data_IF_336161550707
#
_entry.id   IF_336161550707
#
_cell.length_a   1.000
_cell.length_b   1.000
_cell.length_c   1.000
_cell.angle_alpha   90.00
_cell.angle_beta   90.00
_cell.angle_gamma   90.00
#
_symmetry.space_group_name_H-M   'P 1'
#
loop_
_entity.id
_entity.type
_entity.pdbx_description
1 polymer ?
#
# COMPACT_ATOMS: atom_id res chain seq x y z
N UNK A 1 -12.19 9.81 -9.53
CA UNK A 1 -13.07 8.86 -8.65
C UNK A 1 -14.16 10.57 -7.78
N UNK A 2 -15.28 10.56 -8.39
CA UNK A 2 -16.29 11.89 -7.76
C UNK A 2 -16.11 11.44 -6.23
N UNK A 3 -16.18 12.92 -5.62
CA UNK A 3 -16.81 13.14 -4.32
C UNK A 3 -17.86 12.87 -4.16
N UNK A 4 -18.66 11.23 -3.29
CA UNK A 4 -20.36 11.37 -2.85
C UNK A 4 -20.76 12.69 -2.05
N UNK A 5 -21.51 12.99 -2.31
CA UNK A 5 -22.10 13.79 -0.57
C UNK A 5 -22.65 13.47 0.41
N UNK A 6 -22.52 12.31 0.32
CA UNK A 6 -22.38 11.68 2.03
C UNK A 6 -20.70 11.87 2.40
N UNK A 7 -19.89 12.33 1.77
CA UNK A 7 -18.43 12.53 2.50
C UNK A 7 -18.15 14.31 2.51
N UNK A 8 -19.02 14.65 3.48
CA UNK A 8 -19.09 16.18 4.04
C UNK A 8 -18.40 16.08 5.83
N UNK A 9 -17.45 17.49 5.65
CA UNK A 9 -16.73 17.99 6.83
C UNK A 9 -17.41 17.54 8.60
N UNK A 10 -18.88 17.43 8.06
CA UNK A 10 -19.51 16.58 9.73
C UNK A 10 -19.38 15.71 9.73
N UNK A 11 -18.98 15.00 9.13
CA UNK A 11 -19.19 13.17 8.98
C UNK A 11 -18.59 13.11 9.75
N UNK A 12 -18.44 11.86 11.18
CA UNK A 12 -17.67 10.95 11.93
C UNK A 12 -16.63 10.77 11.06
N UNK A 13 -15.39 10.46 11.87
CA UNK A 13 -14.44 9.79 11.67
C UNK A 13 -13.76 8.80 13.00
N UNK A 14 -13.66 7.91 12.78
CA UNK A 14 -12.63 6.80 13.58
C UNK A 14 -11.60 6.36 13.43
N UNK A 15 -10.06 6.26 13.89
CA UNK A 15 -8.76 6.06 13.42
C UNK A 15 -8.54 4.32 14.21
N UNK A 16 -7.75 3.05 13.34
CA UNK A 16 -7.18 1.82 13.99
C UNK A 16 -5.72 1.78 12.58
N UNK A 17 -5.48 1.02 12.98
CA UNK A 17 -4.45 0.46 12.51
C UNK A 17 -4.43 -1.15 11.92
N UNK A 18 -4.00 -1.42 10.82
CA UNK A 18 -3.93 -2.93 10.64
C UNK A 18 -2.53 -3.94 11.00
N UNK A 19 -1.55 -2.97 11.63
CA UNK A 19 -0.27 -3.81 11.97
C UNK A 19 0.51 -2.37 12.88
N UNK A 20 2.11 -2.86 13.58
CA UNK A 20 2.84 -1.95 13.74
C UNK A 20 3.22 -1.07 12.64
N UNK A 21 3.39 0.15 13.19
CA UNK A 21 4.43 1.44 12.20
C UNK A 21 5.65 1.88 12.66
N UNK A 22 6.70 1.65 12.17
CA UNK A 22 7.85 2.36 12.52
C UNK A 22 8.73 3.27 11.53
N UNK A 23 9.66 3.48 12.48
CA UNK A 23 10.61 4.99 11.63
C UNK A 23 10.83 4.63 10.08
N UNK A 24 11.01 3.65 10.24
CA UNK A 24 11.59 2.47 8.79
C UNK A 24 10.65 2.37 7.87
N UNK A 25 9.35 2.36 8.30
CA UNK A 25 8.13 2.26 7.43
C UNK A 25 8.18 3.97 7.04
N UNK A 26 8.57 5.11 8.06
CA UNK A 26 8.18 6.26 7.45
C UNK A 26 8.77 6.81 6.84
N UNK A 27 10.26 6.57 6.66
CA UNK A 27 11.33 6.58 5.70
C UNK A 27 10.66 5.69 4.44
N UNK A 28 10.36 4.96 4.66
CA UNK A 28 9.65 4.45 2.98
C UNK A 28 8.61 5.18 2.47
N UNK A 29 7.33 5.30 3.56
CA UNK A 29 6.49 6.19 2.87
C UNK A 29 7.10 7.46 2.07
N UNK A 30 7.65 8.21 3.11
CA UNK A 30 7.98 9.22 2.45
C UNK A 30 9.20 9.19 1.24
N UNK A 31 9.96 8.47 0.87
CA UNK A 31 11.21 8.48 0.17
C UNK A 31 9.99 7.28 -1.29
N UNK A 32 9.41 6.38 -1.24
CA UNK A 32 8.79 5.82 -2.34
C UNK A 32 7.69 5.64 -2.36
N UNK A 33 6.38 6.22 -1.69
CA UNK A 33 5.31 6.69 -1.61
C UNK A 33 4.72 8.04 -1.88
N UNK A 34 5.38 8.59 -0.96
CA UNK A 34 4.91 10.51 -1.42
C UNK A 34 5.12 10.76 -2.93
N UNK A 35 6.19 10.53 -4.21
CA UNK A 35 6.50 10.83 -5.01
C UNK A 35 5.01 10.06 -6.10
N UNK A 36 4.25 9.25 -5.57
CA UNK A 36 2.93 8.95 -6.01
C UNK A 36 1.89 9.74 -5.57
N UNK A 37 1.82 9.86 -4.51
CA UNK A 37 0.38 10.12 -3.73
C UNK A 37 0.64 11.69 -3.81
N UNK A 38 1.71 12.44 -3.54
CA UNK A 38 1.92 13.87 -3.64
C UNK A 38 1.51 14.13 -2.09
N UNK A 39 2.26 15.68 -1.63
CA UNK A 39 1.91 15.80 0.15
C UNK A 39 1.11 15.68 0.14
N UNK A 40 -0.33 15.98 0.06
CA UNK A 40 -1.37 16.22 0.89
C UNK A 40 -1.69 14.86 1.37
N UNK A 41 -1.63 14.11 0.04
CA UNK A 41 -1.77 12.62 0.58
C UNK A 41 -1.19 12.14 1.63
N UNK A 42 0.46 12.28 1.52
CA UNK A 42 1.68 12.09 2.73
C UNK A 42 1.31 13.05 4.22
N UNK A 43 1.01 14.37 4.09
CA UNK A 43 0.57 15.05 5.54
C UNK A 43 -1.23 14.24 5.78
N UNK A 44 -1.72 13.89 5.13
CA UNK A 44 -2.78 12.91 5.70
C UNK A 44 -2.40 12.06 6.94
N UNK A 45 -1.41 10.80 5.50
CA UNK A 45 -1.13 9.64 6.00
C UNK A 45 -0.71 9.83 7.70
N UNK A 46 0.54 10.55 7.67
CA UNK A 46 1.19 10.79 8.41
C UNK A 46 0.32 11.48 9.72
N UNK A 47 -0.10 12.45 9.70
CA UNK A 47 -1.14 13.17 10.32
C UNK A 47 -2.19 11.67 11.10
N UNK A 48 -2.64 10.89 10.50
CA UNK A 48 -2.96 10.27 11.06
C UNK A 48 -2.40 9.00 11.61
N UNK A 49 -1.12 8.57 11.18
CA UNK A 49 -0.46 7.86 11.72
C UNK A 49 0.01 8.50 13.34
N UNK A 50 -0.07 9.46 13.64
CA UNK A 50 0.21 10.10 15.01
C UNK A 50 -0.46 10.20 15.78
N UNK A 51 -1.75 10.06 15.60
CA UNK A 51 -2.89 9.89 15.73
C UNK A 51 -3.18 8.70 16.44
N UNK A 52 -3.33 7.20 15.29
CA UNK A 52 -3.71 6.16 15.51
C UNK A 52 -3.43 5.57 17.30
N UNK A 53 -4.52 4.84 17.25
CA UNK A 53 -4.57 4.14 18.90
C UNK A 53 -4.62 2.71 18.21
N UNK A 54 -4.53 1.81 19.14
CA UNK A 54 -4.64 0.09 18.60
C UNK A 54 -5.84 -0.10 18.57
N UNK A 55 -7.08 0.31 18.88
CA UNK A 55 -8.32 -0.23 18.57
C UNK A 55 -9.36 1.30 18.29
N UNK A 56 -10.07 1.27 17.16
CA UNK A 56 -10.94 2.17 16.71
C UNK A 56 -12.23 1.55 17.72
N UNK A 57 -12.63 2.64 19.10
CA UNK A 57 -13.41 3.09 19.89
C UNK A 57 -14.37 4.31 18.99
N UNK A 58 -15.93 3.99 18.93
CA UNK A 58 -16.95 4.40 18.44
C UNK A 58 -16.68 5.94 19.39
N UNK A 59 -16.39 5.80 20.50
CA UNK A 59 -16.53 7.20 21.70
C UNK A 59 -15.05 8.13 21.16
N UNK A 60 -14.22 7.62 20.56
CA UNK A 60 -12.99 8.13 19.26
C UNK A 60 -13.52 9.08 18.50
N UNK A 61 -15.01 8.76 18.14
CA UNK A 61 -14.94 9.94 16.71
C UNK A 61 -14.79 11.18 16.71
N UNK A 62 -14.33 11.74 15.70
CA UNK A 62 -14.05 13.35 15.43
C UNK A 62 -14.25 13.78 14.41
N UNK A 63 -14.83 14.41 14.27
CA UNK A 63 -15.55 15.35 12.56
C UNK A 63 -14.03 15.54 11.95
N UNK A 64 -14.62 14.84 10.29
CA UNK A 64 -13.75 15.02 9.38
C UNK A 64 -13.36 16.78 8.91
N UNK A 65 -13.87 17.50 9.46
CA UNK A 65 -13.68 18.98 9.90
C UNK A 65 -11.99 19.10 10.46
N UNK A 66 -11.86 18.49 11.72
CA UNK A 66 -11.00 18.49 12.01
C UNK A 66 -9.71 17.95 11.22
N UNK A 67 -9.85 17.32 10.21
CA UNK A 67 -8.43 17.25 8.96
C UNK A 67 -8.31 17.84 8.68
N UNK A 68 -9.65 18.92 7.93
CA UNK A 68 -9.73 19.77 7.27
C UNK A 68 -8.98 21.38 8.04
N UNK A 69 -8.94 20.88 8.86
CA UNK A 69 -8.26 22.41 9.89
C UNK A 69 -6.94 22.24 10.26
N UNK A 70 -6.32 20.49 10.03
CA UNK A 70 -5.46 20.03 10.38
C UNK A 70 -4.74 20.44 9.30
N UNK A 71 -4.95 19.93 8.07
CA UNK A 71 -4.13 19.85 6.91
C UNK A 71 -4.23 21.73 5.76
N UNK A 72 -5.16 22.24 6.48
CA UNK A 72 -5.66 23.55 5.44
C UNK A 72 -5.91 23.10 4.41
N UNK A 73 -6.84 22.42 4.18
CA UNK A 73 -7.44 22.32 3.17
C UNK A 73 -9.07 22.23 2.69
N UNK A 74 -9.63 21.48 1.80
CA UNK A 74 -10.81 21.79 1.67
C UNK A 74 -11.28 20.13 1.46
N UNK A 75 -12.47 20.19 1.36
CA UNK A 75 -12.75 18.72 1.68
C UNK A 75 -12.78 17.86 0.22
N UNK A 76 -12.65 18.00 -0.98
CA UNK A 76 -12.72 17.81 -2.28
C UNK A 76 -10.96 16.82 -2.15
N UNK A 77 -10.17 17.65 -1.94
CA UNK A 77 -8.80 17.60 -1.53
C UNK A 77 -8.48 16.50 -0.50
N UNK A 78 -8.91 16.43 0.71
CA UNK A 78 -9.01 15.25 1.73
C UNK A 78 -9.98 14.09 0.99
N UNK A 79 -10.65 14.49 0.25
CA UNK A 79 -11.56 13.07 -0.24
C UNK A 79 -10.51 12.54 -1.48
N UNK A 80 -9.78 13.60 -2.39
CA UNK A 80 -8.50 12.84 -3.01
C UNK A 80 -7.67 12.75 -2.57
N UNK A 81 -7.05 13.20 -1.57
CA UNK A 81 -5.70 12.28 -0.57
C UNK A 81 -6.25 11.20 -0.33
N UNK A 82 -7.53 10.89 0.51
CA UNK A 82 -7.80 9.71 0.55
C UNK A 82 -8.38 8.42 0.09
N UNK A 83 -8.44 8.77 -1.25
CA UNK A 83 -8.74 8.00 -2.31
C UNK A 83 -6.94 7.68 -3.02
N UNK A 84 -5.84 8.28 -2.64
CA UNK A 84 -5.05 8.16 -3.47
C UNK A 84 -4.03 7.54 -2.66
N UNK A 85 -4.25 7.13 -0.83
CA UNK A 85 -4.26 6.71 -0.03
C UNK A 85 -4.78 5.20 -0.09
N UNK A 86 -5.75 5.38 -0.42
CA UNK A 86 -6.36 3.71 -1.07
C UNK A 86 -6.44 3.29 -2.17
N UNK A 87 -5.39 3.90 -3.14
CA UNK A 87 -5.20 3.36 -4.37
C UNK A 87 -3.64 2.92 -4.09
N UNK A 88 -2.57 3.44 -3.01
CA UNK A 88 -1.83 2.38 -3.04
C UNK A 88 -1.43 1.34 -1.77
N UNK A 89 -3.03 1.28 -1.09
CA UNK A 89 -2.36 0.44 0.09
C UNK A 89 -2.55 0.93 0.98
N UNK A 90 -2.29 2.27 1.49
CA UNK A 90 -1.86 2.83 2.66
C UNK A 90 -2.87 2.70 3.92
N UNK A 91 -4.67 3.10 3.02
CA UNK A 91 -5.38 3.24 3.76
C UNK A 91 -6.57 2.14 3.28
N UNK A 92 -7.28 1.92 4.11
CA UNK A 92 -8.78 1.36 3.78
C UNK A 92 -9.75 2.08 4.56
N UNK A 93 -10.90 2.33 3.79
CA UNK A 93 -12.28 3.11 4.62
C UNK A 93 -13.09 2.26 4.59
N UNK A 94 -13.87 2.32 5.69
CA UNK A 94 -14.89 1.63 5.72
C UNK A 94 -16.71 3.08 6.10
N UNK A 95 -17.60 2.38 6.20
CA UNK A 95 -18.32 3.97 6.51
C UNK A 95 -19.57 2.68 7.15
N UNK A 96 -20.47 3.79 8.14
CA UNK A 96 -21.64 3.03 8.60
C UNK A 96 -22.23 4.18 8.80
N UNK A 97 -23.80 4.17 9.40
CA UNK A 97 -24.41 4.90 9.74
C UNK A 97 -25.13 4.48 10.94
N UNK A 98 -25.22 5.30 12.22
CA UNK A 98 -26.07 5.17 13.41
C UNK A 98 -26.80 6.95 13.89
N UNK A 99 -27.23 6.72 14.89
CA UNK A 99 -27.85 7.49 15.43
C UNK A 99 -27.94 8.92 15.33
N UNK A 100 -26.15 9.39 15.39
CA UNK A 100 -25.27 10.24 15.19
C UNK A 100 -25.19 10.89 13.82
N UNK A 101 -25.53 9.65 12.76
CA UNK A 101 -25.32 10.30 11.81
C UNK A 101 -24.23 9.53 10.17
N UNK A 102 -23.83 9.13 9.84
CA UNK A 102 -22.58 8.60 8.97
C UNK A 102 -21.40 9.20 9.23
N UNK A 103 -20.53 8.17 9.53
CA UNK A 103 -19.44 8.35 9.55
C UNK A 103 -18.21 6.60 9.07
N UNK A 104 -16.98 7.24 9.18
CA UNK A 104 -16.14 6.35 8.32
C UNK A 104 -14.99 5.99 9.63
N UNK A 105 -14.84 4.72 9.01
CA UNK A 105 -12.80 4.38 9.69
C UNK A 105 -12.45 4.12 9.09
N UNK A 106 -11.36 4.60 9.46
CA UNK A 106 -9.85 4.66 8.78
C UNK A 106 -8.84 3.99 9.25
N UNK A 107 -8.40 2.53 8.49
CA UNK A 107 -7.87 1.49 9.03
C UNK A 107 -6.46 2.04 8.24
N UNK A 108 -5.57 2.37 8.65
CA UNK A 108 -4.02 2.49 8.61
C UNK A 108 -3.54 1.28 8.39
N UNK A 109 -2.79 1.05 7.36
CA UNK A 109 -1.69 -0.20 6.65
C UNK A 109 0.00 0.23 6.79
N UNK A 110 0.68 0.11 6.79
CA UNK A 110 2.17 -0.08 6.86
C UNK A 110 2.37 0.32 5.31
N UNK A 111 3.40 0.60 5.28
CA UNK A 111 3.72 0.90 3.46
C UNK A 111 4.63 -1.17 3.17
N UNK A 112 4.49 -0.99 2.03
CA UNK A 112 4.96 -2.47 2.07
C UNK A 112 7.15 -2.30 2.38
N UNK A 113 7.30 -3.35 2.67
CA UNK A 113 8.74 -3.27 2.46
C UNK A 113 9.59 -3.32 0.93
N UNK A 114 10.33 -2.20 1.41
CA UNK A 114 11.24 -1.65 -0.45
C UNK A 114 11.63 -2.95 -1.41
N UNK A 115 12.15 -4.10 -0.87
CA UNK A 115 12.13 -5.27 -1.57
C UNK A 115 11.23 -5.37 -2.31
N UNK A 116 9.55 -5.73 -1.34
CA UNK A 116 8.28 -6.00 -2.32
C UNK A 116 7.88 -4.54 -2.50
N UNK A 117 8.26 -3.31 -3.07
CA UNK A 117 7.61 -2.29 -3.40
C UNK A 117 8.84 -2.74 -4.81
N UNK A 118 9.93 -2.32 -4.70
CA UNK A 118 10.93 -2.60 -6.11
C UNK A 118 10.31 -3.99 -6.66
N UNK A 119 10.03 -4.82 -6.36
CA UNK A 119 9.73 -6.28 -6.86
C UNK A 119 7.87 -6.44 -7.64
N UNK A 120 7.37 -5.05 -7.03
CA UNK A 120 6.26 -4.80 -7.44
C UNK A 120 5.70 -4.07 -8.76
N UNK A 121 5.23 -5.04 -9.67
CA UNK A 121 5.52 -4.25 -11.00
C UNK A 121 5.04 -3.19 -11.55
N UNK A 122 3.86 -2.69 -10.41
CA UNK A 122 2.96 -1.37 -10.80
C UNK A 122 3.72 -0.10 -10.09
N UNK A 123 4.40 -0.55 -8.76
CA UNK A 123 4.90 0.49 -7.23
C UNK A 123 6.17 0.71 -8.35
N UNK A 124 7.22 -0.07 -9.20
CA UNK A 124 8.00 0.33 -9.22
C UNK A 124 8.15 1.26 -10.44
N UNK A 125 7.76 0.97 -11.35
CA UNK A 125 6.76 1.70 -12.82
C UNK A 125 6.73 2.82 -12.79
N UNK A 126 5.59 3.11 -11.55
CA UNK A 126 4.46 4.12 -11.47
C UNK A 126 5.95 5.61 -10.48
N UNK A 127 6.98 4.57 -9.95
CA UNK A 127 7.79 5.45 -8.83
C UNK A 127 9.01 6.10 -10.47
N UNK A 128 9.09 4.98 -11.13
CA UNK A 128 10.11 5.17 -12.36
C UNK A 128 9.29 6.56 -13.01
N UNK A 129 8.16 6.30 -14.05
CA UNK A 129 7.74 7.52 -14.13
C UNK A 129 7.50 8.63 -13.18
N UNK A 130 7.51 8.95 -12.20
CA UNK A 130 6.97 10.00 -11.59
C UNK A 130 8.37 10.74 -11.31
N UNK A 131 9.98 9.84 -10.69
CA UNK A 131 11.10 10.25 -10.32
C UNK A 131 11.96 10.24 -11.65
N UNK A 132 11.61 9.56 -12.81
CA UNK A 132 12.66 9.52 -13.95
C UNK A 132 13.90 8.54 -13.36
N UNK A 133 14.90 8.20 -14.09
CA UNK A 133 15.72 6.81 -14.08
C UNK A 133 16.83 7.20 -13.06
N UNK A 134 17.54 8.29 -12.91
CA UNK A 134 18.17 8.88 -12.32
C UNK A 134 17.63 8.87 -10.47
N UNK A 135 16.79 9.34 -10.83
CA UNK A 135 16.57 9.09 -9.60
C UNK A 135 15.74 7.85 -8.69
N UNK A 136 15.41 7.00 -9.57
CA UNK A 136 14.73 5.80 -9.51
C UNK A 136 16.15 4.91 -8.76
N UNK A 137 17.22 5.27 -9.59
CA UNK A 137 18.70 4.37 -9.24
C UNK A 137 18.90 4.77 -8.19
N UNK A 138 18.88 6.35 -7.81
CA UNK A 138 19.39 6.90 -6.40
C UNK A 138 19.12 6.04 -4.91
N UNK A 139 17.18 5.91 -5.50
CA UNK A 139 15.93 5.15 -4.12
C UNK A 139 16.61 3.83 -4.26
N UNK A 140 16.44 2.74 -5.58
CA UNK A 140 17.17 1.68 -5.60
C UNK A 140 18.38 1.10 -4.42
N UNK A 141 19.54 2.30 -4.79
CA UNK A 141 20.75 2.41 -4.11
C UNK A 141 20.79 2.47 -2.59
N UNK A 142 19.51 3.20 -2.19
CA UNK A 142 19.39 3.74 -0.71
C UNK A 142 19.05 2.31 0.25
N UNK A 143 17.67 1.64 -0.64
CA UNK A 143 17.35 0.60 -0.24
C UNK A 143 17.76 -0.55 -0.50
N UNK A 144 19.05 -0.74 -1.33
CA UNK A 144 19.29 -1.86 -1.70
C UNK A 144 20.08 -2.80 -0.03
N UNK A 145 20.27 -3.60 0.06
CA UNK A 145 20.69 -4.55 1.25
C UNK A 145 22.26 -5.06 0.13
N UNK A 146 23.16 -5.01 0.72
CA UNK A 146 24.64 -5.64 0.24
C UNK A 146 24.99 -6.60 1.70
N UNK A 147 24.56 -7.96 1.56
CA UNK A 147 24.83 -9.14 2.47
C UNK A 147 26.13 -9.69 2.57
N UNK A 148 26.55 -10.24 3.03
CA UNK A 148 27.99 -10.84 3.19
C UNK A 148 28.24 -11.93 1.99
N UNK A 149 28.82 -11.72 1.11
CA UNK A 149 29.27 -12.37 -0.18
C UNK A 149 30.59 -12.72 -0.56
N UNK A 150 31.60 -12.91 0.56
CA UNK A 150 33.21 -13.40 0.22
C UNK A 150 32.83 -14.76 0.09
N UNK A 151 33.50 -15.43 -0.45
CA UNK A 151 33.86 -16.65 -1.05
C UNK A 151 35.13 -17.03 0.32
N UNK A 152 35.87 -16.29 0.23
CA UNK A 152 36.86 -16.39 1.62
C UNK A 152 36.57 -16.64 2.84
N UNK A 153 35.37 -16.40 3.10
CA UNK A 153 34.47 -15.97 4.54
C UNK A 153 34.00 -17.44 5.21
N UNK A 154 34.46 -18.07 6.07
CA UNK A 154 33.49 -18.99 6.52
C UNK A 154 32.67 -18.56 7.49
N UNK A 155 31.21 -19.16 7.40
CA UNK A 155 30.38 -18.61 8.42
C UNK A 155 30.73 -19.84 9.52
N UNK A 156 30.70 -18.74 10.71
CA UNK A 156 30.77 -19.64 11.64
C UNK A 156 30.03 -19.38 13.35
N UNK A 157 28.85 -18.92 12.75
CA UNK A 157 27.36 -19.18 13.13
C UNK A 157 26.92 -20.73 14.42
N UNK A 158 27.26 -20.13 15.44
CA UNK A 158 26.29 -21.21 16.46
C UNK A 158 25.63 -21.67 16.38
N UNK A 159 25.16 -23.16 15.93
CA UNK A 159 23.83 -23.53 15.93
C UNK A 159 23.06 -23.17 17.42
N UNK A 160 21.63 -22.91 17.10
CA UNK A 160 20.40 -23.05 18.01
C UNK A 160 21.31 -23.98 19.31
N UNK A 161 20.91 -25.70 18.77
CA UNK A 161 21.16 -26.42 20.10
C UNK A 161 22.61 -26.53 20.49
N UNK A 162 23.83 -26.25 19.89
CA UNK A 162 24.98 -25.63 20.63
C UNK A 162 24.79 -24.73 21.64
N UNK A 163 24.36 -23.49 21.87
CA UNK A 163 24.30 -22.99 22.47
C UNK A 163 22.73 -23.25 23.76
N UNK A 164 21.57 -23.57 23.42
CA UNK A 164 20.78 -23.76 24.48
C UNK A 164 19.85 -24.87 24.65
N UNK A 165 20.23 -25.35 26.05
CA UNK A 165 19.27 -26.51 26.32
C UNK A 165 17.70 -26.48 26.98
N UNK A 166 17.08 -27.26 26.50
CA UNK A 166 15.70 -27.00 26.71
C UNK A 166 15.32 -28.16 27.95
N UNK A 167 14.84 -27.65 28.68
CA UNK A 167 14.26 -28.48 30.17
C UNK A 167 13.14 -29.08 29.92
N UNK A 168 12.50 -28.40 28.88
CA UNK A 168 11.05 -28.49 28.54
C UNK A 168 11.10 -29.82 27.30
N UNK A 169 10.11 -30.75 27.69
CA UNK A 169 9.44 -31.99 26.71
C UNK A 169 8.68 -30.92 25.39
N UNK A 170 9.65 -30.85 24.63
CA UNK A 170 8.98 -30.20 22.85
C UNK A 170 8.42 -31.48 22.30
N UNK A 171 7.79 -32.18 22.73
CA UNK A 171 6.87 -32.26 22.34
C UNK A 171 5.37 -31.61 22.67
N UNK A 172 5.47 -31.12 23.60
CA UNK A 172 4.10 -30.40 24.26
C UNK A 172 4.36 -28.82 24.29
N UNK A 173 3.55 -28.02 22.95
CA UNK A 173 3.85 -26.89 23.42
C UNK A 173 3.26 -26.34 24.62
N UNK A 174 3.54 -25.48 25.36
CA UNK A 174 2.92 -24.79 26.76
C UNK A 174 1.79 -24.15 26.19
N UNK A 175 1.03 -24.12 26.60
CA UNK A 175 -0.40 -23.72 26.25
C UNK A 175 -0.56 -21.55 26.21
N UNK A 176 0.66 -21.16 27.06
CA UNK A 176 0.74 -19.71 27.30
C UNK A 176 1.36 -19.26 25.48
N UNK A 177 2.44 -20.38 24.84
CA UNK A 177 3.17 -20.39 23.45
C UNK A 177 1.86 -20.45 22.41
N UNK A 178 1.10 -21.52 22.59
CA UNK A 178 0.07 -21.72 21.96
C UNK A 178 -0.87 -20.44 21.48
N UNK A 179 -1.45 -19.98 22.53
CA UNK A 179 -2.21 -18.60 22.64
C UNK A 179 -1.80 -17.50 22.05
N UNK A 180 -0.49 -17.49 22.77
CA UNK A 180 0.53 -15.85 22.27
C UNK A 180 0.35 -16.15 20.45
N UNK A 181 0.45 -17.44 19.59
CA UNK A 181 0.52 -17.45 18.22
C UNK A 181 -0.53 -17.07 17.68
N UNK A 182 -2.07 -16.92 18.32
CA UNK A 182 -3.38 -17.00 17.77
C UNK A 182 -3.58 -15.24 18.21
N UNK A 183 -3.10 -14.82 19.21
CA UNK A 183 -3.02 -13.34 19.76
C UNK A 183 -2.65 -12.40 18.71
N UNK A 184 -0.84 -12.88 18.48
CA UNK A 184 -0.17 -12.01 17.44
C UNK A 184 -0.74 -12.04 16.20
N UNK A 185 -1.70 -12.06 15.75
CA UNK A 185 -1.80 -11.79 13.99
C UNK A 185 -2.12 -10.94 13.81
N UNK A 186 -1.14 -9.61 12.88
CA UNK A 186 -0.80 -8.65 12.14
C UNK A 186 -1.97 -9.08 10.84
N UNK A 187 -2.79 -7.64 9.83
CA UNK A 187 -2.97 -8.06 8.55
C UNK A 187 -1.46 -7.89 7.79
N UNK A 188 -2.12 -7.96 6.71
CA UNK A 188 -0.68 -8.34 5.73
C UNK A 188 -1.07 -6.94 5.21
N UNK A 189 0.11 -6.32 4.82
CA UNK A 189 0.18 -4.70 4.00
C UNK A 189 -0.85 -5.24 2.40
N UNK A 190 -1.83 -4.17 2.18
CA UNK A 190 -2.38 -4.31 1.22
C UNK A 190 -1.28 -4.13 -0.31
N UNK A 191 -1.28 -4.94 -1.16
CA UNK A 191 -0.97 -4.52 -2.34
C UNK A 191 -1.58 -3.62 -3.38
N UNK A 192 -1.27 -2.49 -3.73
CA UNK A 192 -2.49 -2.29 -5.39
C UNK A 192 -2.89 -2.94 -5.90
N UNK A 193 -3.98 -2.75 -6.28
CA UNK A 193 -5.09 -4.12 -7.30
C UNK A 193 -5.77 -2.94 -8.47
N UNK A 194 -5.38 -3.23 -9.67
CA UNK A 194 -6.29 -2.88 -10.65
C UNK A 194 -7.71 -3.67 -10.95
N UNK A 195 -8.62 -2.84 -10.57
CA UNK A 195 -10.03 -3.00 -9.93
C UNK A 195 -10.19 -4.32 -11.28
N UNK A 196 -11.49 -5.37 -10.72
CA UNK A 196 -11.67 -6.02 -11.53
C UNK A 196 -12.48 -6.31 -13.07
N UNK A 197 -12.33 -5.51 -13.88
CA UNK A 197 -12.16 -5.29 -15.21
C UNK A 197 -13.81 -5.55 -16.15
N UNK A 198 -15.06 -4.35 -15.21
CA UNK A 198 -16.18 -4.75 -15.78
C UNK A 198 -16.53 -3.96 -16.58
N UNK A 199 -16.06 -4.02 -18.01
CA UNK A 199 -15.80 -3.21 -19.37
C UNK A 199 -15.43 -3.26 -20.46
N UNK A 200 -14.49 -4.11 -20.57
CA UNK A 200 -13.22 -3.76 -21.63
C UNK A 200 -13.24 -4.58 -22.56
N UNK A 201 -13.12 -4.36 -23.99
CA UNK A 201 -13.15 -4.91 -25.20
C UNK A 201 -11.93 -5.54 -25.53
N UNK A 202 -11.75 -6.92 -25.27
CA UNK A 202 -10.72 -7.83 -25.42
C UNK A 202 -10.32 -7.99 -26.51
N UNK A 203 -11.01 -7.66 -27.80
CA UNK A 203 -10.72 -8.03 -29.33
C UNK A 203 -9.69 -6.63 -29.42
N UNK A 204 -10.32 -5.60 -29.21
CA UNK A 204 -9.41 -4.42 -29.79
C UNK A 204 -7.67 -4.63 -28.94
N UNK A 205 -7.28 -5.05 -28.22
CA UNK A 205 -6.46 -5.07 -27.37
C UNK A 205 -5.17 -6.33 -27.97
N UNK A 206 -6.20 -7.30 -28.67
CA UNK A 206 -5.31 -8.58 -29.77
C UNK A 206 -4.78 -7.83 -30.65
N UNK A 207 -5.42 -7.13 -31.34
CA UNK A 207 -5.91 -6.54 -32.78
C UNK A 207 -4.20 -5.52 -32.94
N UNK A 208 -4.31 -4.46 -31.60
CA UNK A 208 -2.61 -3.53 -31.52
C UNK A 208 -1.80 -4.20 -31.42
N UNK A 209 -1.51 -5.42 -31.01
CA UNK A 209 -0.50 -6.21 -29.86
C UNK A 209 -0.16 -6.83 -31.41
N UNK A 210 -1.17 -6.77 -31.98
CA UNK A 210 -0.48 -7.27 -33.48
C UNK A 210 0.62 -6.67 -34.42
N UNK A 211 0.16 -5.38 -34.29
CA UNK A 211 1.19 -4.41 -35.32
C UNK A 211 2.11 -3.17 -34.35
N UNK A 212 2.39 -4.09 -33.24
CA UNK A 212 3.98 -3.49 -32.36
C UNK A 212 5.06 -4.63 -32.43
N UNK A 213 5.84 -4.50 -33.08
CA UNK A 213 6.92 -5.35 -33.58
C UNK A 213 7.72 -6.00 -32.28
N UNK A 214 6.60 -6.26 -31.02
CA UNK A 214 6.97 -6.80 -29.95
C UNK A 214 6.57 -8.51 -30.67
N UNK A 215 8.31 -8.91 -30.07
CA UNK A 215 7.66 -10.36 -30.49
C UNK A 215 7.39 -11.14 -29.60
N UNK A 216 6.45 -12.27 -30.13
CA UNK A 216 5.37 -13.20 -28.88
C UNK A 216 5.99 -13.55 -27.49
N UNK A 217 6.98 -13.64 -27.87
CA UNK A 217 8.12 -14.65 -26.29
C UNK A 217 7.76 -13.31 -25.45
N UNK A 218 8.26 -11.92 -25.66
CA UNK A 218 8.54 -11.26 -24.41
C UNK A 218 7.19 -10.51 -23.70
N UNK A 219 5.81 -11.17 -24.43
CA UNK A 219 4.33 -10.51 -24.22
C UNK A 219 4.44 -11.66 -22.90
N UNK A 220 4.42 -12.90 -22.99
CA UNK A 220 4.18 -14.03 -22.19
C UNK A 220 5.07 -14.41 -20.60
N UNK A 221 6.46 -13.33 -20.41
CA UNK A 221 7.29 -13.13 -19.64
C UNK A 221 6.65 -12.23 -18.87
N UNK A 222 6.07 -10.68 -19.15
CA UNK A 222 5.37 -9.97 -18.67
C UNK A 222 3.95 -9.30 -19.15
N UNK A 223 3.39 -10.66 -18.78
CA UNK A 223 1.89 -10.31 -19.67
C UNK A 223 0.85 -9.66 -18.36
N UNK A 224 0.74 -9.89 -17.17
CA UNK A 224 0.45 -9.38 -15.98
C UNK A 224 0.69 -7.86 -16.53
N UNK A 225 2.04 -7.59 -15.98
CA UNK A 225 2.68 -6.52 -15.98
C UNK A 225 1.66 -5.17 -17.35
N UNK A 226 1.98 -5.76 -18.38
CA UNK A 226 1.62 -4.99 -19.78
C UNK A 226 0.07 -4.99 -19.57
N UNK A 227 -0.80 -5.77 -19.24
CA UNK A 227 -2.31 -5.61 -19.48
C UNK A 227 -2.65 -4.64 -17.70
N UNK A 228 -1.97 -4.81 -16.52
CA UNK A 228 -1.98 -3.59 -15.67
C UNK A 228 -2.01 -2.29 -16.28
N UNK A 229 -0.57 -2.17 -17.03
CA UNK A 229 -0.28 -0.76 -17.55
C UNK A 229 -1.59 -0.33 -18.73
N UNK A 230 -1.63 -0.80 -19.97
CA UNK A 230 -2.96 -0.70 -20.02
C UNK A 230 -4.14 -0.15 -20.27
N UNK A 231 -4.24 -0.74 -18.79
CA UNK A 231 -5.30 -0.08 -18.18
C UNK A 231 -5.23 1.08 -17.35
N UNK A 232 -4.25 1.40 -16.95
CA UNK A 232 -3.98 2.32 -16.52
C UNK A 232 -4.22 3.92 -17.16
N UNK A 233 -3.46 3.76 -18.35
CA UNK A 233 -3.02 5.14 -19.22
C UNK A 233 -4.76 5.26 -19.88
N UNK A 234 -5.93 4.73 -19.88
CA UNK A 234 -7.34 4.94 -20.20
C UNK A 234 -6.97 5.35 -21.51
N UNK A 235 -6.83 4.38 -21.95
CA UNK A 235 -7.29 3.74 -23.93
C UNK A 235 -8.64 3.60 -23.70
N UNK A 236 -9.64 4.12 -23.55
CA UNK A 236 -10.75 4.50 -23.54
C UNK A 236 -10.93 5.96 -24.95
N UNK A 237 -11.91 5.10 -26.05
CA UNK A 237 -12.67 5.49 -26.99
C UNK A 237 -12.91 6.45 -27.31
N UNK A 238 -12.38 7.22 -28.36
CA UNK A 238 -12.88 8.35 -29.67
C UNK A 238 -11.32 7.99 -30.23
N UNK A 239 -11.53 7.82 -32.05
CA UNK A 239 -12.35 8.29 -32.87
C UNK A 239 -12.67 6.43 -34.03
N UNK A 240 -14.01 6.49 -33.96
CA UNK A 240 -14.13 6.20 -35.42
C UNK A 240 -15.91 5.77 -35.70
N UNK A 241 -16.88 7.15 -35.97
CA UNK A 241 -18.03 6.77 -36.94
C UNK A 241 -19.31 6.29 -35.53
N UNK A 242 -20.34 7.55 -35.60
CA UNK A 242 -20.36 8.54 -36.81
C UNK A 242 -19.26 10.30 -36.08
#
# INVERSE_FOLDING_TARGET
>A
MQRPDTFSPQAGFVLTKAGHLSDFDEKVAISLYQPLIGPIAMALYLSLWQEVKDRALVTDRRLQLWLLDLLDIDIDQLFNARVKLEAVGLLRTYTQVDSLGRYYAYELYAPVAPDAFFKDDLLGLLLYDKVGEKRYDELVGQFSLKPVRRPEWQEITASFLEVFRFDHDLSKEPPAVVAAKSDMTQKEATRPRLGTGGGYDWALVKAMLANSNIQAGQLATHQEALYQIAGFYGFNRRILLA
#
